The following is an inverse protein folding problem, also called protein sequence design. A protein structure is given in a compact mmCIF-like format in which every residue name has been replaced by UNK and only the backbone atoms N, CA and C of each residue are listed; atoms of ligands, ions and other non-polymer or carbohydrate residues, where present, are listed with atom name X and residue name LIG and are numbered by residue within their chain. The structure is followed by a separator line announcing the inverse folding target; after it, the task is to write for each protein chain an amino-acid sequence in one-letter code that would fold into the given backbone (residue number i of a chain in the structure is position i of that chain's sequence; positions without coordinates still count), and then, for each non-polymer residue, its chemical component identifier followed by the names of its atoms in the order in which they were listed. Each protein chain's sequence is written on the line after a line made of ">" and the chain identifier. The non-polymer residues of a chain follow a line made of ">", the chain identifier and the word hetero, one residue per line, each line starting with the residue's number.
data_IF_187044259286
#
_entry.id   IF_187044259286
#
_cell.length_a   1.000
_cell.length_b   1.000
_cell.length_c   1.000
_cell.angle_alpha   90.00
_cell.angle_beta   90.00
_cell.angle_gamma   90.00
#
_symmetry.space_group_name_H-M   'P 1'
#
loop_
_entity.id
_entity.type
_entity.pdbx_description
1 polymer ?
#
# COMPACT_ATOMS: atom_id res chain seq x y z
N UNK A 1 38.49 -10.32 18.19
CA UNK A 1 37.64 -9.35 17.34
C UNK A 1 38.67 -9.07 16.71
N UNK A 2 37.82 -9.56 15.50
CA UNK A 2 37.92 -9.43 13.86
C UNK A 2 37.71 -8.01 13.55
N UNK A 3 38.90 -7.15 12.65
CA UNK A 3 38.34 -5.56 12.34
C UNK A 3 37.80 -6.85 10.98
N UNK A 4 36.33 -6.05 10.61
CA UNK A 4 35.72 -6.13 9.47
C UNK A 4 36.44 -5.27 8.65
N UNK A 5 37.50 -5.75 7.34
CA UNK A 5 37.72 -5.56 6.10
C UNK A 5 36.48 -4.63 5.54
N UNK A 6 36.37 -3.21 5.42
CA UNK A 6 35.27 -2.21 4.71
C UNK A 6 35.80 -2.76 3.45
N UNK A 7 35.19 -3.68 2.83
CA UNK A 7 35.28 -3.87 0.93
C UNK A 7 35.38 -2.77 0.38
N UNK A 8 35.93 -1.74 0.24
CA UNK A 8 35.73 -0.37 -0.79
C UNK A 8 35.37 -0.75 -2.11
N UNK A 9 33.79 -0.66 -2.75
CA UNK A 9 33.31 -0.64 -3.92
C UNK A 9 34.31 0.16 -5.18
N UNK A 10 34.87 -0.01 -5.68
CA UNK A 10 35.90 0.55 -6.54
C UNK A 10 34.93 0.68 -7.72
N UNK A 11 34.02 0.42 -8.32
CA UNK A 11 33.03 0.15 -9.25
C UNK A 11 32.11 -0.21 -9.63
N UNK A 12 31.09 0.35 -9.86
CA UNK A 12 29.75 0.08 -9.96
C UNK A 12 28.92 1.10 -11.14
N UNK A 13 27.88 0.37 -11.59
CA UNK A 13 27.00 1.17 -12.81
C UNK A 13 25.71 1.23 -12.11
N UNK A 14 25.26 2.82 -12.55
CA UNK A 14 24.03 3.24 -12.16
C UNK A 14 22.87 2.66 -13.31
N UNK A 15 21.76 2.08 -12.59
CA UNK A 15 20.52 1.68 -13.72
C UNK A 15 20.00 2.72 -14.08
N UNK A 16 19.66 3.11 -15.49
CA UNK A 16 18.86 3.78 -15.63
C UNK A 16 16.89 3.92 -14.85
N UNK A 17 16.92 4.89 -13.76
CA UNK A 17 15.44 5.41 -13.81
C UNK A 17 14.81 6.07 -15.10
N UNK A 18 13.28 5.03 -15.10
CA UNK A 18 12.63 5.00 -16.15
C UNK A 18 11.29 6.31 -15.92
N UNK A 19 11.80 7.19 -14.73
CA UNK A 19 11.08 8.11 -14.67
C UNK A 19 10.16 7.51 -12.66
N UNK A 20 9.82 8.70 -13.05
CA UNK A 20 9.09 9.00 -10.92
C UNK A 20 7.40 8.90 -11.23
N UNK A 21 6.50 8.32 -10.80
CA UNK A 21 5.14 8.73 -10.55
C UNK A 21 5.25 10.28 -10.20
N UNK A 22 3.98 10.86 -10.78
CA UNK A 22 4.89 12.23 -11.00
C UNK A 22 3.65 12.99 -9.96
N UNK A 23 3.27 12.09 -8.48
CA UNK A 23 2.54 12.60 -7.38
C UNK A 23 2.80 13.90 -6.61
N UNK A 24 4.47 13.67 -6.47
CA UNK A 24 4.88 14.99 -5.85
C UNK A 24 4.94 16.34 -6.48
N UNK A 25 4.82 15.80 -7.97
CA UNK A 25 5.51 17.16 -9.12
C UNK A 25 4.52 18.45 -8.94
N UNK A 26 3.01 18.27 -8.62
CA UNK A 26 2.26 19.34 -8.93
C UNK A 26 2.10 19.89 -7.35
N UNK A 27 2.74 19.24 -6.01
CA UNK A 27 3.04 19.88 -4.73
C UNK A 27 4.45 20.65 -4.89
N UNK A 28 5.63 20.03 -5.48
CA UNK A 28 6.82 20.92 -5.50
C UNK A 28 6.16 22.19 -6.73
N UNK A 29 5.48 22.28 -7.86
CA UNK A 29 4.99 23.05 -8.59
C UNK A 29 4.62 24.55 -7.75
N UNK A 30 3.80 23.98 -6.80
CA UNK A 30 3.25 24.94 -5.97
C UNK A 30 4.31 25.40 -4.78
N UNK A 31 4.61 24.61 -4.46
CA UNK A 31 5.91 25.12 -3.23
C UNK A 31 6.48 26.17 -4.27
N UNK A 32 7.46 26.01 -5.43
CA UNK A 32 8.30 27.13 -5.79
C UNK A 32 7.78 28.14 -6.01
N UNK A 33 6.44 28.16 -6.76
CA UNK A 33 5.64 29.53 -7.03
C UNK A 33 5.48 30.15 -5.56
N UNK A 34 4.64 29.92 -5.09
CA UNK A 34 4.95 30.31 -3.69
C UNK A 34 6.26 30.47 -2.36
N UNK A 35 7.21 30.47 -3.14
CA UNK A 35 8.46 30.70 -2.97
C UNK A 35 8.61 31.98 -4.22
N UNK A 36 8.39 31.67 -4.86
CA UNK A 36 8.36 32.57 -5.93
C UNK A 36 8.12 34.06 -5.99
N UNK A 37 6.94 34.50 -5.19
CA UNK A 37 6.11 35.15 -5.22
C UNK A 37 6.13 35.76 -3.54
N UNK A 38 7.12 35.24 -2.76
CA UNK A 38 7.19 35.79 -1.52
C UNK A 38 6.55 35.21 -0.75
N UNK A 39 5.12 34.50 -0.68
CA UNK A 39 4.33 34.14 0.38
C UNK A 39 5.14 32.57 1.13
N UNK A 40 6.77 32.25 1.01
CA UNK A 40 7.29 31.29 2.30
C UNK A 40 8.73 30.94 1.87
N UNK A 41 9.55 31.18 2.07
CA UNK A 41 10.72 30.58 2.29
C UNK A 41 10.97 29.55 1.63
N UNK A 42 12.14 29.26 0.96
CA UNK A 42 12.27 27.68 0.40
C UNK A 42 12.63 26.30 1.61
N UNK A 43 11.62 25.21 1.22
CA UNK A 43 11.92 24.26 2.20
C UNK A 43 13.33 23.84 2.11
N UNK A 44 13.47 23.24 3.67
CA UNK A 44 14.84 22.52 3.69
C UNK A 44 15.05 21.35 2.42
N UNK A 45 16.21 20.80 1.94
CA UNK A 45 16.36 20.16 1.47
C UNK A 45 16.07 18.60 1.83
N UNK A 46 15.96 18.34 3.44
CA UNK A 46 14.86 17.02 3.55
C UNK A 46 13.59 17.24 3.02
N UNK A 47 12.71 18.08 3.26
CA UNK A 47 11.54 18.16 2.71
C UNK A 47 11.45 17.69 1.34
N UNK A 48 12.48 17.88 0.13
CA UNK A 48 12.40 17.82 -0.90
C UNK A 48 12.70 16.39 -1.47
N UNK A 49 13.94 15.85 -0.55
CA UNK A 49 14.24 14.51 -0.32
C UNK A 49 12.64 12.96 -0.10
N UNK A 50 11.86 13.49 0.38
CA UNK A 50 10.93 12.53 0.69
C UNK A 50 10.04 12.65 -0.76
N UNK A 51 10.39 13.57 -1.95
CA UNK A 51 9.34 13.18 -2.77
C UNK A 51 10.11 12.06 -3.95
N UNK A 52 11.07 12.06 -4.59
CA UNK A 52 12.20 10.81 -4.99
C UNK A 52 11.62 9.44 -4.47
N UNK A 53 12.02 9.34 -2.79
CA UNK A 53 11.46 8.04 -1.74
C UNK A 53 9.81 7.94 -2.28
N UNK A 54 8.98 9.32 -2.32
CA UNK A 54 7.42 8.78 -2.51
C UNK A 54 7.54 8.33 -4.21
N UNK A 55 8.33 8.51 -4.84
CA UNK A 55 7.82 8.49 -6.16
C UNK A 55 8.01 7.17 -6.98
N UNK A 56 9.32 6.92 -5.95
CA UNK A 56 9.80 5.59 -6.43
C UNK A 56 8.91 4.30 -5.91
N UNK A 57 8.31 4.49 -4.62
CA UNK A 57 7.23 3.30 -3.88
C UNK A 57 6.19 3.53 -5.03
N UNK A 58 5.18 4.64 -5.05
CA UNK A 58 4.35 4.94 -5.98
C UNK A 58 4.53 4.06 -7.53
N UNK A 59 6.03 3.99 -8.17
CA UNK A 59 6.05 3.21 -9.03
C UNK A 59 5.90 1.56 -8.71
N UNK A 60 6.82 0.94 -7.55
CA UNK A 60 6.50 -0.09 -7.43
C UNK A 60 5.04 -0.82 -7.13
N UNK A 61 4.29 -0.21 -6.19
CA UNK A 61 3.16 -0.61 -6.01
C UNK A 61 2.09 -1.48 -7.32
N UNK A 62 1.85 -0.26 -8.63
CA UNK A 62 0.80 -0.79 -9.35
C UNK A 62 1.90 -2.87 -9.80
N UNK A 63 3.33 -2.38 -9.73
CA UNK A 63 4.22 -3.66 -10.18
C UNK A 63 3.48 -4.97 -9.27
N UNK A 64 3.83 -4.35 -7.77
CA UNK A 64 3.07 -5.60 -6.99
C UNK A 64 1.37 -5.73 -7.04
N UNK A 65 1.11 -4.78 -7.26
CA UNK A 65 -1.25 -5.22 -7.37
C UNK A 65 -1.11 -6.05 -9.09
N UNK A 66 -0.55 -5.48 -10.12
CA UNK A 66 0.29 -6.22 -11.36
C UNK A 66 -0.19 -7.91 -10.83
N UNK A 67 0.93 -8.06 -10.13
CA UNK A 67 1.64 -9.76 -9.75
C UNK A 67 0.54 -10.38 -9.17
N UNK A 68 0.13 -9.78 -7.97
CA UNK A 68 -1.08 -10.58 -7.17
C UNK A 68 -2.43 -10.60 -7.99
N UNK A 69 -2.91 -9.72 -8.60
CA UNK A 69 -3.85 -9.82 -9.88
C UNK A 69 -3.50 -10.91 -10.63
N UNK A 70 -2.24 -10.88 -11.47
CA UNK A 70 -2.31 -12.11 -12.43
C UNK A 70 -2.12 -13.81 -11.74
N UNK A 71 -0.97 -13.59 -10.41
CA UNK A 71 -1.05 -14.80 -10.19
C UNK A 71 -2.63 -15.17 -9.29
N UNK A 72 -3.58 -14.54 -8.69
CA UNK A 72 -4.41 -14.92 -8.62
C UNK A 72 -5.36 -15.70 -10.09
N UNK A 73 -5.56 -14.73 -11.01
CA UNK A 73 -6.12 -15.27 -12.19
C UNK A 73 -6.08 -16.84 -12.44
N UNK A 74 -3.95 -17.03 -12.57
CA UNK A 74 -3.45 -18.22 -12.86
C UNK A 74 -4.12 -18.98 -11.54
N UNK A 75 -4.47 -18.93 -10.56
CA UNK A 75 -4.99 -19.56 -9.64
C UNK A 75 -6.31 -20.06 -9.75
N UNK A 76 -6.94 -19.32 -10.00
CA UNK A 76 -8.59 -19.48 -10.41
C UNK A 76 -9.09 -20.32 -11.62
N UNK A 77 -7.78 -20.17 -12.66
CA UNK A 77 -8.04 -20.78 -13.98
C UNK A 77 -7.76 -22.49 -13.58
N UNK A 78 -6.61 -22.67 -12.71
CA UNK A 78 -6.64 -23.62 -12.05
C UNK A 78 -7.81 -24.24 -11.10
N UNK A 79 -8.34 -23.94 -10.31
CA UNK A 79 -9.20 -24.01 -9.41
C UNK A 79 -10.47 -24.44 -10.09
N UNK A 80 -10.94 -23.69 -11.54
CA UNK A 80 -11.98 -24.11 -12.17
C UNK A 80 -11.98 -26.03 -12.59
N UNK A 81 -10.38 -26.57 -12.19
CA UNK A 81 -10.79 -28.20 -12.63
C UNK A 81 -10.29 -28.86 -11.38
N UNK A 82 -11.23 -28.32 -10.24
CA UNK A 82 -11.86 -29.01 -9.38
C UNK A 82 -13.05 -30.07 -9.20
N UNK A 83 -12.46 -31.47 -8.63
CA UNK A 83 -13.67 -32.02 -8.45
C UNK A 83 -14.41 -32.13 -7.41
N UNK A 84 -15.45 -32.89 -7.22
CA UNK A 84 -16.30 -32.55 -5.96
C UNK A 84 -15.65 -33.17 -4.16
N UNK A 85 -14.51 -33.94 -4.85
CA UNK A 85 -13.68 -34.34 -3.89
C UNK A 85 -12.98 -33.41 -3.05
N UNK A 86 -12.42 -32.10 -3.83
CA UNK A 86 -11.77 -30.91 -3.29
C UNK A 86 -12.97 -29.91 -2.59
N UNK A 87 -13.72 -29.81 -2.48
CA UNK A 87 -15.27 -29.28 -1.89
C UNK A 87 -15.28 -29.51 -0.64
N UNK A 88 -14.88 -28.14 0.41
CA UNK A 88 -15.15 -28.28 1.71
C UNK A 88 -17.01 -27.68 1.85
N UNK A 89 -17.19 -28.15 2.60
CA UNK A 89 -18.90 -27.27 3.24
C UNK A 89 -18.94 -27.62 4.70
N UNK A 90 -20.02 -27.32 5.09
CA UNK A 90 -20.20 -27.78 6.64
C UNK A 90 -20.65 -28.94 7.09
N UNK A 91 -20.80 -29.70 5.97
CA UNK A 91 -21.27 -31.30 6.53
C UNK A 91 -20.33 -31.80 5.96
N UNK A 92 -19.39 -31.71 5.11
CA UNK A 92 -18.28 -32.68 4.28
C UNK A 92 -17.04 -32.02 3.88
N UNK A 93 -15.53 -32.59 4.57
CA UNK A 93 -14.32 -32.59 4.75
C UNK A 93 -14.04 -32.70 3.06
N UNK A 94 -13.36 -32.22 2.59
CA UNK A 94 -13.04 -32.01 1.72
C UNK A 94 -11.50 -32.69 1.51
N UNK A 95 -10.57 -32.91 0.18
CA UNK A 95 -8.91 -32.85 0.03
C UNK A 95 -8.48 -31.45 -0.38
N UNK A 96 -7.50 -31.25 0.21
CA UNK A 96 -6.79 -30.06 -0.55
C UNK A 96 -6.29 -29.90 -2.21
N UNK A 97 -6.90 -28.81 -2.65
CA UNK A 97 -6.59 -29.52 -3.71
C UNK A 97 -4.99 -28.73 -4.18
N UNK A 98 -4.68 -29.73 -5.24
CA UNK A 98 -3.11 -29.79 -5.54
C UNK A 98 -2.98 -28.29 -6.37
N UNK A 99 -1.78 -27.56 -6.01
CA UNK A 99 -1.86 -26.41 -6.67
C UNK A 99 -0.16 -26.37 -6.67
N UNK A 100 0.76 -25.46 -8.10
CA UNK A 100 1.87 -25.49 -8.16
C UNK A 100 2.49 -24.74 -6.44
N UNK A 101 3.74 -25.47 -6.03
CA UNK A 101 4.16 -24.58 -5.07
C UNK A 101 3.99 -23.30 -4.83
N UNK A 102 5.38 -22.96 -5.87
CA UNK A 102 5.44 -21.42 -6.14
C UNK A 102 4.70 -20.63 -6.47
N UNK A 103 3.52 -20.90 -7.30
CA UNK A 103 2.40 -20.22 -7.40
C UNK A 103 1.95 -19.59 -6.22
N UNK A 104 1.56 -20.72 -5.35
CA UNK A 104 1.39 -20.34 -3.70
C UNK A 104 2.10 -19.59 -3.18
N UNK A 105 3.50 -19.48 -3.28
CA UNK A 105 4.33 -18.98 -1.93
C UNK A 105 3.97 -17.61 -2.94
N UNK A 106 4.73 -17.63 -4.07
CA UNK A 106 4.56 -15.92 -5.21
C UNK A 106 3.51 -15.61 -4.73
N UNK A 107 2.37 -15.91 -4.67
CA UNK A 107 0.89 -15.39 -4.29
C UNK A 107 1.07 -14.33 -3.12
N UNK A 108 1.31 -15.51 -1.41
CA UNK A 108 1.99 -14.68 -0.45
C UNK A 108 2.44 -13.54 -0.29
N UNK A 109 3.72 -13.95 -0.91
CA UNK A 109 4.42 -13.51 -0.79
C UNK A 109 4.50 -11.28 -1.71
N UNK A 110 3.39 -11.86 -2.89
CA UNK A 110 3.16 -10.62 -3.23
C UNK A 110 2.17 -10.02 -2.75
N UNK A 111 1.50 -10.38 -1.95
CA UNK A 111 0.23 -10.13 -0.95
C UNK A 111 0.96 -9.40 0.10
N UNK A 112 1.97 -9.93 0.71
CA UNK A 112 2.93 -9.36 1.71
C UNK A 112 3.80 -8.13 1.22
N UNK A 113 4.44 -8.21 0.20
CA UNK A 113 4.83 -7.38 -0.56
C UNK A 113 3.63 -5.97 -0.43
N UNK A 114 2.46 -5.86 -1.51
CA UNK A 114 1.42 -5.42 -1.50
C UNK A 114 1.45 -4.24 -0.23
N UNK A 115 0.59 -4.95 1.06
CA UNK A 115 0.47 -4.41 2.20
C UNK A 115 1.75 -3.55 2.92
N UNK A 116 2.69 -4.60 2.76
CA UNK A 116 3.90 -3.23 3.26
C UNK A 116 4.41 -2.33 2.21
N UNK A 117 4.40 -2.30 1.16
CA UNK A 117 4.45 -1.16 0.28
C UNK A 117 3.61 0.07 0.53
N UNK A 118 1.99 -0.90 0.80
CA UNK A 118 1.25 0.92 0.32
C UNK A 118 1.22 1.40 2.35
N UNK A 119 1.76 0.78 2.82
CA UNK A 119 2.01 0.60 4.34
C UNK A 119 2.66 2.02 4.14
N UNK A 120 4.15 1.86 3.59
CA UNK A 120 5.28 2.36 3.43
C UNK A 120 5.65 3.76 2.96
N UNK A 121 4.40 3.68 1.66
CA UNK A 121 4.15 4.73 0.80
C UNK A 121 3.32 5.70 1.67
N UNK A 122 2.18 4.93 2.46
CA UNK A 122 1.44 5.97 3.01
C UNK A 122 2.64 6.58 4.63
N UNK A 123 2.84 6.41 4.64
CA UNK A 123 3.85 6.62 6.38
C UNK A 123 4.96 7.54 5.80
N UNK A 124 5.38 7.95 4.87
CA UNK A 124 5.94 8.65 3.96
C UNK A 124 5.23 9.74 3.78
N UNK A 125 4.05 9.44 2.71
CA UNK A 125 3.39 10.28 2.68
C UNK A 125 2.45 11.59 3.97
N UNK A 126 2.26 10.86 4.99
CA UNK A 126 1.95 10.98 6.07
C UNK A 126 3.06 12.34 6.75
N UNK A 127 4.53 11.88 6.71
CA UNK A 127 5.63 12.48 6.81
C UNK A 127 5.45 13.73 6.54
N UNK A 128 5.75 13.72 4.94
CA UNK A 128 5.48 14.89 3.90
C UNK A 128 4.45 15.93 4.61
N UNK A 129 3.56 15.23 4.48
CA UNK A 129 1.91 16.51 4.93
C UNK A 129 2.47 17.16 6.27
N UNK A 130 3.23 16.34 7.76
CA UNK A 130 3.23 16.88 8.45
C UNK A 130 4.52 18.56 8.39
N UNK A 131 5.34 18.01 7.34
CA UNK A 131 6.21 18.59 7.23
C UNK A 131 6.46 20.04 6.89
N UNK A 132 5.36 20.17 5.48
CA UNK A 132 4.48 20.93 4.41
C UNK A 132 3.93 21.63 5.54
N UNK A 133 2.82 21.57 6.31
CA UNK A 133 2.25 22.00 7.61
C UNK A 133 3.38 22.78 8.49
N UNK A 134 3.95 22.56 8.93
CA UNK A 134 4.97 23.06 9.77
C UNK A 134 5.80 24.20 8.93
N UNK A 135 5.94 23.55 7.78
CA UNK A 135 6.79 24.53 6.93
C UNK A 135 6.20 26.08 6.88
N UNK A 136 4.78 26.14 6.60
CA UNK A 136 3.70 26.91 5.91
C UNK A 136 3.44 28.04 7.05
N UNK A 137 4.05 27.41 8.49
CA UNK A 137 3.69 27.99 10.06
C UNK A 137 2.32 27.35 10.70
N UNK A 138 1.62 26.41 10.15
CA UNK A 138 0.74 25.66 10.44
C UNK A 138 0.70 24.36 10.93
N UNK A 139 1.63 23.76 11.62
CA UNK A 139 2.04 22.49 12.44
C UNK A 139 1.10 22.15 13.02
N UNK A 140 1.06 20.55 12.58
CA UNK A 140 0.15 19.83 13.30
C UNK A 140 1.15 18.68 14.39
N UNK A 141 0.53 18.52 15.35
CA UNK A 141 1.34 17.92 16.48
C UNK A 141 1.57 16.08 15.56
N UNK A 142 2.39 15.58 15.80
CA UNK A 142 2.61 13.88 15.34
C UNK A 142 1.22 12.75 15.86
N UNK A 143 1.15 12.99 17.47
CA UNK A 143 -0.09 12.38 17.46
C UNK A 143 -1.61 12.80 16.91
N UNK A 144 -1.15 13.93 16.05
CA UNK A 144 -2.69 14.06 15.72
C UNK A 144 -2.80 14.17 14.32
N UNK A 145 -1.60 13.92 13.28
CA UNK A 145 -1.39 14.11 11.91
C UNK A 145 -2.40 13.09 11.11
N UNK A 146 -2.86 11.57 12.06
CA UNK A 146 -3.98 10.87 11.12
C UNK A 146 -5.36 11.49 11.30
N UNK A 147 -5.79 12.19 12.48
CA UNK A 147 -6.73 13.35 12.39
C UNK A 147 -6.99 14.21 11.11
N UNK A 148 -5.48 15.32 11.15
CA UNK A 148 -5.22 16.05 10.68
C UNK A 148 -5.38 15.56 8.72
N UNK A 149 -4.99 14.97 8.49
CA UNK A 149 -5.25 13.99 7.35
C UNK A 149 -6.85 13.32 6.92
N UNK A 150 -7.23 12.66 8.38
CA UNK A 150 -8.93 12.07 8.27
C UNK A 150 -9.58 13.30 7.68
N UNK A 151 -9.40 14.59 8.16
CA UNK A 151 -9.95 15.79 7.74
C UNK A 151 -9.92 16.02 6.04
N UNK A 152 -9.03 15.72 5.49
CA UNK A 152 -8.43 15.72 4.42
C UNK A 152 -9.28 14.66 3.40
N UNK A 153 -9.21 13.57 4.00
CA UNK A 153 -10.33 12.12 3.24
C UNK A 153 -11.58 12.57 3.14
N UNK A 154 -11.90 11.93 1.98
CA UNK A 154 -13.45 11.31 2.33
C UNK A 154 -13.99 9.92 2.61
N UNK A 155 -12.44 9.10 2.63
CA UNK A 155 -12.70 7.92 3.31
C UNK A 155 -11.80 7.59 4.06
N UNK A 156 -11.41 6.58 5.26
CA UNK A 156 -10.62 6.95 5.73
C UNK A 156 -10.93 5.02 6.62
N UNK A 157 -11.77 4.37 6.01
CA UNK A 157 -12.00 2.95 6.55
C UNK A 157 -10.83 1.88 5.89
N UNK A 158 -9.96 1.54 5.14
CA UNK A 158 -9.46 1.52 4.32
C UNK A 158 -7.78 1.16 5.57
N UNK A 159 -7.72 2.37 6.16
CA UNK A 159 -6.88 2.36 6.83
C UNK A 159 -6.83 1.20 7.76
N UNK A 160 -7.48 1.22 8.52
CA UNK A 160 -8.39 0.36 9.78
C UNK A 160 -8.21 -1.08 9.17
N UNK A 161 -8.53 -1.26 7.94
CA UNK A 161 -7.90 -2.62 7.02
C UNK A 161 -6.68 -2.81 7.01
N UNK A 162 -5.92 -2.08 6.16
CA UNK A 162 -4.43 -2.31 6.38
C UNK A 162 -3.75 -2.41 7.35
N UNK A 163 -4.14 -1.84 8.57
CA UNK A 163 -3.19 -1.81 9.77
C UNK A 163 -4.14 -3.45 10.80
N UNK A 164 -4.86 -3.71 10.31
CA UNK A 164 -4.89 -5.10 11.00
C UNK A 164 -4.45 -6.48 10.17
N UNK A 165 -4.96 -6.45 8.40
CA UNK A 165 -3.80 -7.03 8.04
C UNK A 165 -2.61 -7.00 7.56
N UNK A 166 -1.85 -5.96 7.43
CA UNK A 166 -0.28 -5.87 7.84
C UNK A 166 -0.30 -6.58 9.06
N UNK A 167 -0.85 -6.55 10.04
CA UNK A 167 -0.28 -6.92 11.14
C UNK A 167 -0.20 -8.36 11.63
N UNK A 168 -1.03 -9.11 11.07
CA UNK A 168 -1.55 -10.58 10.43
C UNK A 168 0.04 -11.00 9.46
N UNK A 169 -0.10 -10.43 8.35
CA UNK A 169 1.37 -10.81 7.65
C UNK A 169 2.43 -10.79 8.22
N UNK A 170 2.74 -9.79 9.12
CA UNK A 170 4.19 -9.53 9.29
C UNK A 170 4.49 -10.38 10.81
N UNK A 171 3.22 -10.02 11.46
CA UNK A 171 3.33 -10.61 13.21
C UNK A 171 2.81 -12.27 13.51
N UNK A 172 1.73 -12.88 12.61
CA UNK A 172 1.34 -13.32 13.44
C UNK A 172 0.80 -14.59 12.51
N UNK A 173 0.48 -15.41 12.93
CA UNK A 173 0.29 -16.47 12.29
C UNK A 173 1.46 -17.36 10.77
N UNK A 174 1.07 -18.25 10.31
CA UNK A 174 0.94 -19.01 9.07
C UNK A 174 0.18 -18.70 7.87
N UNK A 175 0.60 -17.91 6.89
CA UNK A 175 -0.98 -17.90 6.06
C UNK A 175 -1.36 -18.82 5.21
N UNK A 176 -2.78 -19.02 5.03
CA UNK A 176 -2.36 -20.09 4.22
C UNK A 176 -3.93 -19.77 3.05
N UNK A 177 -4.09 -20.45 2.00
CA UNK A 177 -4.70 -19.80 1.03
C UNK A 177 -6.18 -20.96 0.62
N UNK A 178 -7.18 -19.86 0.42
CA UNK A 178 -7.92 -21.22 -0.55
C UNK A 178 -8.86 -20.16 -1.06
N UNK A 179 -9.83 -21.02 -1.79
CA UNK A 179 -10.65 -20.27 -2.65
C UNK A 179 -11.88 -20.37 -2.49
N UNK A 180 -13.17 -19.20 -2.40
CA UNK A 180 -14.23 -19.18 -2.16
C UNK A 180 -14.86 -19.71 -3.03
N UNK A 181 -16.01 -20.69 -3.21
CA UNK A 181 -16.33 -21.38 -4.16
C UNK A 181 -17.79 -20.99 -4.25
N UNK A 182 -18.53 -20.76 -3.36
CA UNK A 182 -19.76 -20.11 -3.05
C UNK A 182 -20.57 -19.44 -4.20
N UNK A 183 -20.31 -18.59 -5.11
CA UNK A 183 -20.67 -17.83 -6.32
C UNK A 183 -20.69 -18.18 -7.46
N UNK A 184 -19.90 -19.92 -7.62
CA UNK A 184 -19.78 -20.52 -9.20
C UNK A 184 -21.52 -20.74 -10.17
N UNK A 185 -20.41 -20.35 -11.15
CA UNK A 185 -19.51 -20.29 -11.91
C UNK A 185 -18.80 -18.65 -12.22
N UNK A 186 -19.73 -18.11 -12.00
CA UNK A 186 -19.57 -16.86 -11.46
C UNK A 186 -18.28 -15.81 -11.47
N UNK A 187 -18.21 -16.09 -10.20
CA UNK A 187 -17.50 -15.63 -9.31
C UNK A 187 -16.31 -16.58 -8.08
N UNK A 188 -15.08 -16.12 -8.51
CA UNK A 188 -14.29 -16.52 -7.17
C UNK A 188 -13.56 -15.17 -6.19
N UNK A 189 -13.29 -15.87 -5.60
CA UNK A 189 -12.50 -14.88 -4.21
C UNK A 189 -11.47 -15.82 -3.57
N UNK A 190 -10.24 -15.12 -3.14
CA UNK A 190 -9.11 -16.11 -2.62
C UNK A 190 -9.28 -15.68 -1.30
N UNK A 191 -9.46 -16.62 -0.55
CA UNK A 191 -9.10 -16.22 0.80
C UNK A 191 -7.93 -16.47 1.66
N UNK A 192 -7.36 -15.76 1.89
CA UNK A 192 -6.22 -15.99 3.24
C UNK A 192 -6.68 -16.26 4.30
N UNK A 193 -6.24 -17.50 5.28
CA UNK A 193 -6.95 -17.78 6.55
C UNK A 193 -5.98 -17.97 6.97
N UNK A 194 -6.06 -17.24 8.37
CA UNK A 194 -5.37 -16.74 9.32
C UNK A 194 -5.25 -17.88 10.61
N UNK A 195 -6.25 -18.64 10.81
CA UNK A 195 -5.92 -19.75 11.79
C UNK A 195 -6.35 -21.10 11.45
N UNK A 196 -6.31 -21.89 12.12
CA UNK A 196 -6.62 -23.35 11.84
C UNK A 196 -8.12 -23.34 11.76
N UNK A 197 -8.84 -23.16 10.96
CA UNK A 197 -10.37 -22.98 10.93
C UNK A 197 -10.79 -24.62 9.90
N UNK A 198 -12.37 -24.86 10.55
CA UNK A 198 -12.97 -25.78 9.60
C UNK A 198 -14.44 -24.85 9.34
N UNK A 199 -14.48 -23.51 9.65
CA UNK A 199 -15.71 -22.85 8.14
C UNK A 199 -15.24 -21.34 8.48
N UNK A 200 -16.04 -20.81 7.22
CA UNK A 200 -15.44 -19.18 7.21
C UNK A 200 -16.69 -18.78 7.79
N UNK A 201 -17.29 -19.02 9.12
CA UNK A 201 -18.27 -18.32 10.25
C UNK A 201 -18.21 -17.39 10.97
N UNK A 202 -16.64 -17.07 10.82
CA UNK A 202 -16.06 -16.28 11.88
C UNK A 202 -15.16 -15.09 11.28
N UNK A 203 -15.80 -14.08 10.64
CA UNK A 203 -15.03 -13.19 9.59
C UNK A 203 -13.86 -12.70 10.00
N UNK A 204 -13.60 -12.47 11.27
CA UNK A 204 -11.82 -12.16 11.37
C UNK A 204 -11.23 -13.10 11.46
N UNK A 205 -11.32 -14.21 11.11
CA UNK A 205 -10.36 -15.84 10.85
C UNK A 205 -9.76 -15.97 9.08
N UNK A 206 -10.09 -15.30 8.70
CA UNK A 206 -9.81 -14.64 7.12
C UNK A 206 -9.70 -13.21 6.68
N UNK A 207 -9.27 -12.74 5.18
CA UNK A 207 -9.35 -11.85 4.67
C UNK A 207 -9.77 -12.58 2.99
N UNK A 208 -10.50 -11.46 2.33
CA UNK A 208 -10.55 -11.76 1.08
C UNK A 208 -10.00 -10.79 0.23
N UNK A 209 -9.33 -11.43 -1.33
CA UNK A 209 -8.62 -10.58 -1.54
C UNK A 209 -9.28 -9.47 -2.25
N UNK A 210 -10.98 -9.61 -2.28
CA UNK A 210 -11.46 -8.10 -2.90
C UNK A 210 -11.49 -7.61 -1.41
N UNK A 211 -10.55 -7.39 -0.30
CA UNK A 211 -10.92 -6.78 0.70
C UNK A 211 -9.58 -6.43 0.49
N UNK A 212 -8.71 -6.99 0.50
CA UNK A 212 -7.25 -6.44 0.15
C UNK A 212 -7.15 -5.04 -1.14
N UNK A 213 -8.05 -5.54 -1.92
CA UNK A 213 -8.35 -4.87 -3.29
C UNK A 213 -8.91 -3.09 -2.81
N UNK A 214 -9.85 -3.88 -2.04
CA UNK A 214 -10.48 -2.17 -1.44
C UNK A 214 -9.40 -1.53 -0.87
N UNK A 215 -8.32 -2.04 -0.02
CA UNK A 215 -7.30 -0.92 0.76
C UNK A 215 -6.57 -0.04 -0.46
N UNK A 216 -6.33 -1.16 -1.81
CA UNK A 216 -5.89 -0.75 -2.95
C UNK A 216 -6.18 0.61 -3.52
N UNK A 217 -7.45 0.21 -3.59
CA UNK A 217 -8.79 1.41 -4.12
C UNK A 217 -9.00 2.75 -3.25
N UNK A 218 -9.17 2.29 -1.87
CA UNK A 218 -8.88 3.82 -0.94
C UNK A 218 -7.58 4.49 -0.81
N UNK A 219 -6.10 3.71 -0.91
CA UNK A 219 -4.82 4.61 -1.58
C UNK A 219 -5.05 5.09 -2.61
N UNK A 220 -5.62 4.48 -3.43
CA UNK A 220 -5.38 5.45 -4.83
C UNK A 220 -6.51 6.58 -4.30
N UNK A 221 -7.78 6.28 -4.03
CA UNK A 221 -8.81 7.67 -3.67
C UNK A 221 -7.90 8.83 -3.03
N UNK A 222 -7.22 8.28 -1.68
CA UNK A 222 -6.81 8.95 -1.03
C UNK A 222 -5.55 9.31 -1.42
N UNK A 223 -4.52 9.54 -1.70
CA UNK A 223 -2.90 9.89 -2.59
C UNK A 223 -3.35 11.32 -3.79
N UNK A 224 -4.87 11.34 -4.57
CA UNK A 224 -5.11 11.99 -5.17
C UNK A 224 -5.72 13.18 -4.16
N UNK A 225 -6.80 12.85 -3.09
CA UNK A 225 -7.45 13.90 -2.48
C UNK A 225 -6.16 14.66 -1.36
N UNK A 226 -5.22 13.91 -1.32
CA UNK A 226 -3.83 14.77 -0.33
C UNK A 226 -3.11 15.35 -1.40
N UNK A 227 -2.60 14.54 -2.82
CA UNK A 227 -2.14 16.26 -3.46
C UNK A 227 -2.77 17.25 -3.61
N UNK A 228 -4.45 17.60 -4.05
CA UNK A 228 -4.56 18.01 -4.27
C UNK A 228 -4.83 19.15 -3.24
N UNK A 229 -5.39 18.93 -1.43
CA UNK A 229 -5.09 19.32 -0.89
C UNK A 229 -3.81 19.81 -0.24
N UNK A 230 -2.31 19.63 -0.31
CA UNK A 230 -1.43 19.66 0.01
C UNK A 230 -0.99 20.89 -1.48
N UNK A 231 -1.70 21.02 -2.47
CA UNK A 231 -1.27 22.19 -3.32
C UNK A 231 -2.08 22.96 -3.18
N UNK A 232 -3.89 22.60 -2.57
CA UNK A 232 -4.10 24.31 -2.11
C UNK A 232 -3.30 24.84 -0.96
N UNK A 233 -2.59 23.91 -0.08
CA UNK A 233 -2.04 24.64 1.24
C UNK A 233 -0.97 25.86 0.54
N UNK A 234 -0.31 26.12 -0.75
CA UNK A 234 0.51 26.92 -1.37
C UNK A 234 -0.10 27.89 -1.78
N UNK A 235 -1.16 27.24 -2.16
CA UNK A 235 -2.29 28.39 -3.41
C UNK A 235 -3.25 29.51 -2.36
N UNK A 236 -3.38 28.85 -0.92
CA UNK A 236 -3.91 29.85 0.02
C UNK A 236 -3.11 30.24 0.70
N UNK A 237 -1.92 30.63 0.58
CA UNK A 237 -1.13 31.53 1.51
C UNK A 237 -1.11 33.16 0.93
N UNK A 238 -2.77 33.78 0.32
CA UNK A 238 -2.42 35.05 0.14
C UNK A 238 -1.41 35.95 1.14
N UNK A 239 -1.03 36.68 0.74
CA UNK A 239 0.01 37.90 0.92
C UNK A 239 -0.98 38.80 1.60
N UNK A 240 -0.93 38.85 3.18
CA UNK A 240 -1.06 39.94 4.38
C UNK A 240 -0.36 40.54 4.33
N UNK A 241 -0.46 41.95 3.05
CA UNK A 241 0.31 43.05 3.38
C UNK A 241 2.21 43.47 2.04
N UNK A 242 0.81 43.95 1.29
CA UNK A 242 1.45 45.49 0.93
C UNK A 242 0.66 46.14 0.38
#
# INVERSE_FOLDING_TARGET
>A
MSERECKMISKWLHLSETGGDPWVLPIWNAVNIAVKVGNTQKPSDEIFRLGPHISIRLNILPRVVRRVNANTTLLYEKAKKHGDEYVFTEEQEGYAFPVDTDLKYELLADIDALLFEINATWELMKRLFGLLHNHVGRPIAAKDLGKGIGKVLSQNHWFKLLDKHRNFFIHEGAPYIAVDLSKEPDHFDLLIIKENMKSFSEPDTFVSLSEINSIVQGFVAARKQLQVYLVSLFRELKTEGH
#
